data_IF_585916544531
#
_entry.id   IF_585916544531
#
_cell.length_a   1.000
_cell.length_b   1.000
_cell.length_c   1.000
_cell.angle_alpha   90.00
_cell.angle_beta   90.00
_cell.angle_gamma   90.00
#
_symmetry.space_group_name_H-M   'P 1'
#
loop_
_entity.id
_entity.type
_entity.pdbx_description
1 polymer ?
#
# COMPACT_ATOMS: atom_id res chain seq x y z
N UNK A 1 43.14 11.47 -0.20
CA UNK A 1 42.22 11.26 -0.52
C UNK A 1 41.22 10.75 -0.08
N UNK A 2 40.01 11.57 -0.47
CA UNK A 2 39.19 11.59 0.40
C UNK A 2 37.92 10.16 0.02
N UNK A 3 37.83 10.19 1.40
CA UNK A 3 36.41 8.93 1.52
C UNK A 3 35.54 9.03 1.06
N UNK A 4 34.99 9.97 0.79
CA UNK A 4 33.58 10.50 0.86
C UNK A 4 32.78 9.96 -0.59
N UNK A 5 33.83 9.80 -1.51
CA UNK A 5 33.05 9.73 -2.73
C UNK A 5 32.40 8.18 -2.59
N UNK A 6 33.27 7.34 -2.09
CA UNK A 6 32.37 6.09 -1.86
C UNK A 6 30.95 6.11 -1.54
N UNK A 7 30.99 6.50 -0.46
CA UNK A 7 29.35 6.91 0.43
C UNK A 7 28.27 6.94 -0.41
N UNK A 8 28.71 8.42 -1.39
CA UNK A 8 27.28 9.15 -2.32
C UNK A 8 26.79 8.15 -3.45
N UNK A 9 27.26 6.86 -3.18
CA UNK A 9 26.88 5.91 -4.20
C UNK A 9 26.42 4.96 -3.43
N UNK A 10 26.20 4.97 -2.68
CA UNK A 10 25.26 4.06 -1.54
C UNK A 10 24.31 4.49 -0.77
N UNK A 11 23.64 5.84 -1.06
CA UNK A 11 22.14 6.00 -0.98
C UNK A 11 21.20 5.18 -1.48
N UNK A 12 21.00 4.53 -1.45
CA UNK A 12 19.60 3.75 -2.37
C UNK A 12 18.24 4.73 -1.98
N UNK A 13 18.37 5.53 -2.95
CA UNK A 13 17.18 6.26 -3.23
C UNK A 13 16.05 5.57 -2.50
N UNK A 14 15.22 6.25 -1.22
CA UNK A 14 14.42 4.74 -0.46
C UNK A 14 13.01 4.59 -1.08
N UNK A 15 13.28 3.95 -1.93
CA UNK A 15 12.45 3.35 -3.42
C UNK A 15 11.35 2.79 -1.61
N UNK A 16 10.80 2.87 -1.79
CA UNK A 16 9.37 2.35 -1.05
C UNK A 16 8.90 0.77 -1.60
N UNK A 17 9.01 -0.34 -1.37
CA UNK A 17 8.92 -1.21 -1.99
C UNK A 17 7.67 -0.85 -2.31
N UNK A 18 7.30 -1.94 -3.43
CA UNK A 18 5.93 -1.42 -4.26
C UNK A 18 5.06 -2.20 -3.18
N UNK A 19 5.03 -3.16 -2.48
CA UNK A 19 4.29 -3.93 -1.56
C UNK A 19 3.91 -2.84 -0.39
N UNK A 20 4.98 -1.98 0.13
CA UNK A 20 4.58 -1.02 0.85
C UNK A 20 3.45 -0.20 0.28
N UNK A 21 4.17 0.45 -1.10
CA UNK A 21 2.98 1.32 -1.12
C UNK A 21 1.24 0.70 -1.96
N UNK A 22 1.17 -0.43 -2.27
CA UNK A 22 -0.13 -1.00 -2.63
C UNK A 22 -0.46 -1.07 -1.57
N UNK A 23 0.04 -1.60 0.07
CA UNK A 23 -0.48 -1.74 1.10
C UNK A 23 -0.72 -0.36 2.06
N UNK A 24 -0.36 0.34 1.31
CA UNK A 24 -0.64 1.99 1.87
C UNK A 24 -1.72 2.42 1.44
N UNK A 25 -1.83 2.43 0.02
CA UNK A 25 -3.07 2.41 -1.06
C UNK A 25 -4.41 1.65 -0.55
N UNK A 26 -4.14 0.44 -0.75
CA UNK A 26 -5.49 -0.72 0.08
C UNK A 26 -5.96 0.29 1.46
N UNK A 27 -5.28 0.35 2.43
CA UNK A 27 -5.34 0.79 3.98
C UNK A 27 -6.63 2.13 3.43
N UNK A 28 -6.09 3.07 2.68
CA UNK A 28 -6.55 4.16 2.28
C UNK A 28 -8.15 3.86 1.64
N UNK A 29 -8.23 2.94 0.79
CA UNK A 29 -9.12 2.51 0.78
C UNK A 29 -10.35 1.86 1.05
N UNK A 30 -9.92 1.27 2.25
CA UNK A 30 -10.47 0.78 2.94
C UNK A 30 -11.01 1.93 4.19
N UNK A 31 -10.34 2.98 4.51
CA UNK A 31 -10.77 4.17 5.15
C UNK A 31 -11.88 4.41 4.38
N UNK A 32 -11.78 4.76 3.60
CA UNK A 32 -12.62 5.79 2.35
C UNK A 32 -14.06 5.05 2.36
N UNK A 33 -14.14 3.28 2.39
CA UNK A 33 -15.44 2.95 2.21
C UNK A 33 -16.00 2.44 3.70
N UNK A 34 -15.10 2.89 4.83
CA UNK A 34 -15.39 2.49 6.06
C UNK A 34 -16.09 4.10 6.58
N UNK A 35 -15.83 5.52 6.05
CA UNK A 35 -16.55 6.49 6.37
C UNK A 35 -18.03 6.37 5.43
N UNK A 36 -17.68 6.06 4.42
CA UNK A 36 -19.29 5.98 3.85
C UNK A 36 -20.28 5.02 3.89
N UNK A 37 -20.14 3.88 4.36
CA UNK A 37 -20.61 3.19 4.23
C UNK A 37 -20.54 2.40 5.86
N UNK A 38 -20.07 3.09 6.66
CA UNK A 38 -19.52 2.32 7.93
C UNK A 38 -18.77 0.52 8.31
N UNK A 39 -19.01 0.02 9.63
CA UNK A 39 -18.51 -1.06 9.34
C UNK A 39 -18.89 -2.44 8.51
N UNK A 40 -20.01 -2.82 8.80
CA UNK A 40 -20.85 -3.38 7.95
C UNK A 40 -20.64 -3.71 6.60
N UNK A 41 -20.42 -2.45 6.37
CA UNK A 41 -20.83 -2.37 4.79
C UNK A 41 -19.04 -2.13 4.29
N UNK A 42 -18.32 -1.79 5.07
CA UNK A 42 -16.84 -1.65 4.68
C UNK A 42 -16.12 -3.42 4.19
N UNK A 43 -16.70 -3.81 3.22
CA UNK A 43 -16.57 -5.36 2.76
C UNK A 43 -14.99 -5.20 2.08
N UNK A 44 -14.74 -6.17 1.61
CA UNK A 44 -13.05 -6.58 1.01
C UNK A 44 -13.20 -6.26 -0.80
N UNK A 45 -14.82 -6.35 -1.19
CA UNK A 45 -15.13 -6.12 -2.70
C UNK A 45 -15.25 -4.55 -3.10
N UNK A 46 -16.24 -3.89 -1.96
CA UNK A 46 -16.08 -2.37 -2.06
C UNK A 46 -14.71 -1.92 -1.72
N UNK A 47 -13.34 -2.22 -0.80
CA UNK A 47 -12.46 -1.75 -0.84
C UNK A 47 -11.61 -1.85 -2.00
N UNK A 48 -11.40 -3.28 -2.70
CA UNK A 48 -10.95 -3.61 -3.85
C UNK A 48 -11.20 -2.70 -5.03
N UNK A 49 -12.58 -2.57 -5.40
CA UNK A 49 -13.12 -1.51 -6.52
C UNK A 49 -12.69 0.16 -6.05
N UNK A 50 -13.05 0.13 -4.52
CA UNK A 50 -12.25 1.68 -4.46
C UNK A 50 -10.73 1.99 -4.62
N UNK A 51 -10.35 0.64 -4.46
CA UNK A 51 -8.63 0.74 -5.18
C UNK A 51 -8.51 0.63 -6.38
N UNK A 52 -9.08 0.53 -7.29
CA UNK A 52 -8.70 0.15 -8.96
C UNK A 52 -8.25 -1.59 -8.70
N UNK A 53 -8.66 -2.21 -7.68
CA UNK A 53 -8.19 -3.68 -7.87
C UNK A 53 -9.04 -4.79 -7.93
N UNK A 54 -8.42 -6.55 -8.21
CA UNK A 54 -9.53 -7.23 -7.85
C UNK A 54 -9.30 -7.60 -6.37
N UNK A 55 -10.50 -8.46 -5.73
CA UNK A 55 -10.54 -8.58 -4.13
C UNK A 55 -9.42 -9.71 -4.18
N UNK A 56 -8.55 -10.69 -4.95
CA UNK A 56 -7.80 -11.14 -5.29
C UNK A 56 -6.23 -10.34 -4.28
N UNK A 57 -6.24 -9.58 -5.25
CA UNK A 57 -5.23 -8.52 -4.93
C UNK A 57 -5.52 -8.32 -3.35
N UNK A 58 -6.81 -7.25 -2.80
CA UNK A 58 -6.34 -7.44 -1.41
C UNK A 58 -6.23 -8.20 -0.19
N UNK A 59 -6.65 -9.70 -0.60
CA UNK A 59 -6.22 -11.26 0.10
C UNK A 59 -4.90 -11.13 0.50
N UNK A 60 -4.00 -10.84 -1.41
CA UNK A 60 -2.92 -11.42 -1.44
C UNK A 60 -2.02 -10.08 -0.38
N UNK A 61 -2.67 -9.41 -0.05
CA UNK A 61 -1.48 -7.75 1.04
C UNK A 61 -2.50 -8.69 2.64
N UNK A 62 -3.49 -8.75 2.96
CA UNK A 62 -4.13 -8.91 3.96
C UNK A 62 -4.50 -10.31 4.04
N UNK A 63 -3.62 -11.24 4.21
CA UNK A 63 -3.75 -12.76 4.55
C UNK A 63 -4.26 -12.29 6.27
N UNK A 64 -4.93 -13.23 6.96
CA UNK A 64 -5.27 -13.59 8.33
C UNK A 64 -3.93 -13.14 9.07
#
# INVERSE_FOLDING_TARGET
MSTWIRDAWNDPVKLKRLGDIRRKELRQAAFAVLEREGIAGATLEKVAAQAGASKGIVLHYFRN
#
